data_IF_008175432581
#
_entry.id   IF_008175432581
#
_cell.length_a   1.000
_cell.length_b   1.000
_cell.length_c   1.000
_cell.angle_alpha   90.00
_cell.angle_beta   90.00
_cell.angle_gamma   90.00
#
_symmetry.space_group_name_H-M   'P 1'
#
loop_
_entity.id
_entity.type
_entity.pdbx_description
1 polymer ?
#
# COMPACT_ATOMS: atom_id res chain seq x y z
N UNK A 1 -5.16 6.51 -20.37
CA UNK A 1 -6.21 5.32 -19.98
C UNK A 1 -5.05 4.32 -20.15
N UNK A 2 -5.76 3.38 -18.99
CA UNK A 2 -5.03 1.76 -19.26
C UNK A 2 -5.02 0.77 -20.13
N UNK A 3 -5.34 1.43 -21.42
CA UNK A 3 -5.84 0.28 -22.41
C UNK A 3 -6.07 -1.15 -22.32
N UNK A 4 -6.77 -1.29 -21.45
CA UNK A 4 -7.79 -2.16 -20.74
C UNK A 4 -9.05 -2.59 -21.34
N UNK A 5 -9.60 -3.54 -22.09
CA UNK A 5 -10.93 -2.83 -22.18
C UNK A 5 -11.99 -3.25 -21.31
N UNK A 6 -13.54 -2.56 -20.99
CA UNK A 6 -14.12 -2.48 -19.48
C UNK A 6 -14.35 -3.28 -19.41
N UNK A 7 -14.63 -4.92 -20.18
CA UNK A 7 -15.27 -5.67 -19.44
C UNK A 7 -14.06 -6.66 -18.92
N UNK A 8 -12.67 -6.11 -19.21
CA UNK A 8 -11.67 -6.92 -18.59
C UNK A 8 -11.24 -6.41 -16.89
N UNK A 9 -11.98 -5.06 -17.18
CA UNK A 9 -11.82 -4.94 -15.86
C UNK A 9 -12.68 -4.89 -14.87
N UNK A 10 -14.00 -4.96 -15.41
CA UNK A 10 -14.96 -5.79 -15.06
C UNK A 10 -14.71 -6.98 -13.72
N UNK A 11 -14.11 -7.82 -15.12
CA UNK A 11 -13.73 -9.36 -14.16
C UNK A 11 -12.47 -8.92 -13.43
N UNK A 12 -11.45 -7.93 -13.88
CA UNK A 12 -10.72 -8.01 -12.54
C UNK A 12 -11.01 -7.25 -11.27
N UNK A 13 -12.02 -6.92 -11.08
CA UNK A 13 -12.32 -5.94 -10.23
C UNK A 13 -13.23 -7.52 -8.90
N UNK A 14 -13.74 -8.70 -9.58
CA UNK A 14 -14.24 -9.67 -9.25
C UNK A 14 -13.47 -10.36 -8.53
N UNK A 15 -12.22 -10.73 -9.50
CA UNK A 15 -10.77 -11.64 -9.15
C UNK A 15 -9.81 -10.93 -8.06
N UNK A 16 -9.91 -9.79 -8.30
CA UNK A 16 -8.62 -8.86 -7.19
C UNK A 16 -9.01 -8.37 -6.20
N UNK A 17 -9.30 -8.51 -4.92
CA UNK A 17 -9.93 -8.36 -3.84
C UNK A 17 -9.63 -6.55 -3.60
N UNK A 18 -8.28 -6.12 -3.85
CA UNK A 18 -7.27 -4.91 -3.80
C UNK A 18 -7.80 -3.94 -4.68
N UNK A 19 -8.80 -4.52 -5.94
CA UNK A 19 -9.45 -3.35 -7.02
C UNK A 19 -10.46 -3.46 -6.48
N UNK A 20 -10.97 -2.55 -5.99
CA UNK A 20 -12.36 -1.93 -5.43
C UNK A 20 -12.89 -0.91 -6.11
N UNK A 21 -13.09 -0.50 -6.98
CA UNK A 21 -13.83 1.29 -7.39
C UNK A 21 -14.88 1.64 -6.60
N UNK A 22 -15.11 2.96 -5.89
CA UNK A 22 -16.27 2.97 -5.51
C UNK A 22 -17.44 3.58 -6.72
N UNK A 23 -18.59 2.79 -6.68
CA UNK A 23 -19.66 3.38 -7.31
C UNK A 23 -19.84 4.77 -6.50
N UNK A 24 -20.90 5.73 -7.85
CA UNK A 24 -21.38 6.78 -7.82
C UNK A 24 -22.90 6.47 -7.45
N UNK A 25 -23.81 7.14 -7.25
CA UNK A 25 -25.15 6.86 -6.87
C UNK A 25 -25.48 6.16 -7.88
N UNK A 26 -25.65 7.10 -9.25
CA UNK A 26 -26.44 6.10 -10.67
C UNK A 26 -25.49 4.86 -11.17
N UNK A 27 -24.55 4.32 -10.23
CA UNK A 27 -24.17 3.21 -9.83
C UNK A 27 -23.03 2.69 -11.23
N UNK A 28 -22.24 4.11 -11.84
CA UNK A 28 -21.39 4.29 -12.73
C UNK A 28 -19.82 4.01 -11.44
N UNK A 29 -18.75 3.29 -11.89
CA UNK A 29 -17.79 2.61 -11.30
C UNK A 29 -16.44 4.57 -11.48
N UNK A 30 -16.21 4.56 -10.27
CA UNK A 30 -15.08 6.10 -10.17
C UNK A 30 -13.77 5.26 -9.54
N UNK A 31 -12.85 5.17 -10.41
CA UNK A 31 -11.84 4.99 -10.29
C UNK A 31 -10.53 6.04 -9.66
N UNK A 32 -10.23 5.96 -8.64
CA UNK A 32 -8.79 6.22 -8.04
C UNK A 32 -7.56 6.33 -8.58
N UNK A 33 -6.89 7.22 -8.24
CA UNK A 33 -5.25 7.46 -8.81
C UNK A 33 -4.59 5.36 -8.37
N UNK A 34 -5.38 5.32 -7.36
CA UNK A 34 -4.60 4.06 -6.32
C UNK A 34 -5.54 2.98 -7.52
N UNK A 35 -6.49 2.94 -8.01
CA UNK A 35 -7.07 1.98 -8.33
C UNK A 35 -6.81 1.65 -9.85
N UNK A 36 -6.22 3.20 -10.81
CA UNK A 36 -5.35 2.71 -11.64
C UNK A 36 -4.36 2.44 -11.52
N UNK A 37 -3.09 2.66 -10.59
CA UNK A 37 -2.53 2.04 -10.19
C UNK A 37 -1.79 0.35 -10.00
N UNK A 38 -2.75 0.09 -9.04
CA UNK A 38 -3.40 -1.23 -9.40
C UNK A 38 -3.57 -2.12 -10.61
N UNK A 39 -4.57 -1.24 -11.28
CA UNK A 39 -4.83 -1.99 -12.87
C UNK A 39 -3.76 -2.22 -13.60
N UNK A 40 -2.53 -1.00 -13.48
CA UNK A 40 -1.60 -1.08 -14.04
C UNK A 40 -0.54 -2.09 -13.46
N UNK A 41 -0.45 -2.40 -12.08
CA UNK A 41 0.04 -3.10 -11.92
C UNK A 41 -0.33 -4.92 -11.90
N UNK A 42 -1.86 -4.97 -11.89
CA UNK A 42 -2.25 -6.18 -12.50
C UNK A 42 -1.96 -6.64 -13.97
N UNK A 43 -1.78 -5.75 -14.91
CA UNK A 43 -1.88 -5.74 -16.01
C UNK A 43 -0.44 -6.35 -16.26
N UNK A 44 0.83 -5.17 -16.17
CA UNK A 44 2.05 -5.88 -16.34
C UNK A 44 2.46 -7.38 -15.63
N UNK A 45 1.82 -7.99 -14.07
CA UNK A 45 1.71 -9.33 -13.46
C UNK A 45 1.42 -10.04 -14.86
N UNK A 46 0.17 -10.00 -15.47
CA UNK A 46 -0.38 -11.17 -16.36
C UNK A 46 0.32 -10.91 -17.64
N UNK A 47 0.13 -9.79 -18.44
CA UNK A 47 0.52 -9.89 -19.68
C UNK A 47 2.59 -9.60 -20.18
N UNK A 48 3.24 -9.02 -18.89
CA UNK A 48 4.74 -8.89 -18.94
C UNK A 48 5.15 -10.09 -18.31
N UNK A 49 4.56 -10.41 -17.52
CA UNK A 49 5.43 -10.95 -16.23
C UNK A 49 4.76 -12.86 -16.55
N UNK A 50 3.36 -12.38 -17.58
CA UNK A 50 3.17 -13.65 -17.96
C UNK A 50 2.35 -14.93 -16.83
N UNK A 51 2.27 -14.26 -15.87
CA UNK A 51 1.35 -15.19 -14.34
C UNK A 51 0.09 -15.47 -14.69
N UNK A 52 -0.42 -16.20 -13.90
CA UNK A 52 -2.00 -16.90 -14.13
C UNK A 52 -2.31 -15.86 -13.11
N UNK A 53 -3.55 -15.54 -13.07
CA UNK A 53 -4.12 -15.16 -11.94
C UNK A 53 -4.17 -15.39 -10.88
N UNK A 54 -3.91 -16.71 -10.45
CA UNK A 54 -3.70 -16.99 -9.26
C UNK A 54 -2.17 -16.75 -8.98
N UNK A 55 -1.01 -16.87 -9.59
CA UNK A 55 -0.11 -16.27 -9.55
C UNK A 55 0.33 -14.74 -9.24
N UNK A 56 -0.49 -14.01 -9.96
CA UNK A 56 -0.53 -12.43 -9.50
C UNK A 56 -1.47 -12.12 -8.36
N UNK A 57 -2.22 -13.21 -8.03
CA UNK A 57 -3.09 -12.81 -6.65
C UNK A 57 -2.21 -13.11 -5.57
N UNK A 58 -1.70 -13.79 -5.60
CA UNK A 58 -0.15 -14.54 -4.59
C UNK A 58 0.71 -13.21 -4.71
N UNK A 59 1.66 -13.12 -5.73
CA UNK A 59 2.12 -11.63 -5.86
C UNK A 59 2.07 -10.47 -5.39
N UNK A 60 0.71 -9.87 -5.34
CA UNK A 60 0.13 -8.44 -5.11
C UNK A 60 -0.11 -8.90 -3.37
N UNK A 61 -0.25 -9.89 -3.16
CA UNK A 61 -0.08 -10.01 -1.84
C UNK A 61 0.69 -10.61 -0.88
N UNK A 62 1.80 -10.69 -1.42
CA UNK A 62 3.31 -10.62 -1.06
C UNK A 62 4.04 -9.19 -1.03
N UNK A 63 3.92 -8.35 -1.80
CA UNK A 63 4.00 -6.68 -1.96
C UNK A 63 3.36 -6.51 -1.05
N UNK A 64 2.25 -6.93 -0.66
CA UNK A 64 1.11 -5.81 0.21
C UNK A 64 2.13 -6.17 1.89
N UNK A 65 1.82 -7.12 2.26
CA UNK A 65 2.93 -7.37 3.46
C UNK A 65 4.39 -7.69 3.34
N UNK A 66 5.18 -7.23 2.30
CA UNK A 66 6.31 -6.65 2.46
C UNK A 66 6.37 -4.71 2.91
N UNK A 67 5.00 -4.23 2.14
CA UNK A 67 4.81 -2.86 2.23
C UNK A 67 4.80 -2.72 3.72
N UNK A 68 3.47 -3.47 4.16
CA UNK A 68 3.33 -3.13 5.82
C UNK A 68 4.54 -3.55 6.81
N UNK A 69 5.79 -4.65 6.55
CA UNK A 69 6.60 -4.78 7.53
C UNK A 69 7.30 -3.84 7.47
N UNK A 70 8.08 -3.31 6.42
CA UNK A 70 8.57 -2.33 5.67
C UNK A 70 8.05 -0.70 6.45
N UNK A 71 6.84 -0.14 6.67
CA UNK A 71 5.84 0.57 7.10
C UNK A 71 6.12 0.45 8.61
N UNK A 72 5.88 -0.68 9.44
CA UNK A 72 6.24 -1.18 10.94
C UNK A 72 7.70 -1.01 11.42
N UNK A 73 8.67 -1.14 10.42
CA UNK A 73 10.11 -0.93 10.82
C UNK A 73 10.54 0.65 10.65
N UNK A 74 9.73 1.10 9.86
CA UNK A 74 10.04 2.89 9.80
C UNK A 74 9.57 3.63 10.77
N UNK A 75 8.25 3.03 11.67
CA UNK A 75 7.55 3.03 12.39
C UNK A 75 8.27 3.02 13.87
N UNK A 76 9.17 1.94 14.22
CA UNK A 76 9.70 1.47 15.22
C UNK A 76 10.94 2.45 15.17
N UNK A 77 11.84 2.18 13.97
CA UNK A 77 12.90 3.50 14.14
C UNK A 77 12.81 4.83 14.74
N UNK A 78 11.32 5.49 13.93
CA UNK A 78 10.51 6.63 14.73
C UNK A 78 10.33 6.27 15.87
N UNK A 79 10.14 5.88 16.46
CA UNK A 79 9.64 5.91 18.01
C UNK A 79 10.92 5.51 18.86
N UNK A 80 12.07 5.17 18.64
CA UNK A 80 13.25 5.02 18.74
C UNK A 80 13.99 6.23 18.87
N UNK A 81 13.94 6.85 17.84
CA UNK A 81 14.56 7.99 17.62
C UNK A 81 13.57 9.11 18.80
N UNK A 82 12.44 9.06 18.68
CA UNK A 82 11.89 9.81 19.57
C UNK A 82 11.98 9.94 20.95
N UNK A 83 11.88 8.77 21.05
CA UNK A 83 12.43 8.07 22.84
C UNK A 83 13.69 8.78 23.20
N UNK A 84 14.79 8.58 22.55
CA UNK A 84 16.22 8.90 22.79
C UNK A 84 16.33 10.79 22.68
N UNK A 85 15.49 11.67 22.31
CA UNK A 85 15.45 12.67 22.22
C UNK A 85 14.36 12.93 23.36
N UNK A 86 13.40 12.30 23.97
CA UNK A 86 12.95 12.84 25.09
C UNK A 86 14.01 12.42 26.07
N UNK A 87 14.22 11.34 26.10
CA UNK A 87 15.51 11.20 27.14
C UNK A 87 16.72 11.83 27.17
N UNK A 88 17.29 12.35 26.31
CA UNK A 88 18.24 13.63 26.03
C UNK A 88 17.96 14.71 26.60
N UNK A 89 16.48 15.20 26.67
CA UNK A 89 16.12 16.23 27.23
C UNK A 89 15.67 16.02 28.64
N UNK A 90 15.40 14.95 29.19
CA UNK A 90 15.42 14.92 30.40
C UNK A 90 17.07 14.75 31.35
N UNK A 91 17.68 14.01 30.74
CA UNK A 91 19.02 13.94 31.66
C UNK A 91 19.73 15.17 31.36
N UNK A 92 19.26 16.23 30.30
CA UNK A 92 19.90 17.63 30.33
C UNK A 92 19.01 18.40 31.25
N UNK A 93 17.57 18.52 31.56
CA UNK A 93 17.34 19.18 32.27
C UNK A 93 17.34 18.57 34.01
N UNK A 94 17.70 17.51 34.12
CA UNK A 94 18.24 17.04 35.16
C UNK A 94 19.51 17.24 35.70
N UNK A 95 20.77 17.88 34.74
CA UNK A 95 21.70 18.02 35.12
C UNK A 95 22.12 19.61 35.48
N UNK A 96 20.80 20.68 35.01
CA UNK A 96 20.86 21.35 35.15
C UNK A 96 19.61 22.08 36.41
N UNK A 97 19.19 21.46 37.54
CA UNK A 97 18.89 21.12 38.32
C UNK A 97 18.86 20.69 39.77
N UNK A 98 20.52 19.82 39.42
CA UNK A 98 21.27 19.36 40.15
C UNK A 98 22.57 19.98 40.69
N UNK A 99 22.97 21.01 40.37
CA UNK A 99 23.37 22.07 40.60
C UNK A 99 22.81 23.88 41.12
#
# INVERSE_FOLDING_TARGET
MTGVPAYVLRYWESEFKLLRPKKNPAGQRIYRRRDVDMIMRIKTLLYDDRLTLEGAKKRLLAESRKAEQLQLGLREVSYANALRRIRDRLTGLRARLGS
#
